data_IF_977314673188
#
_entry.id   IF_977314673188
#
_cell.length_a   1.000
_cell.length_b   1.000
_cell.length_c   1.000
_cell.angle_alpha   90.00
_cell.angle_beta   90.00
_cell.angle_gamma   90.00
#
_symmetry.space_group_name_H-M   'P 1'
#
loop_
_entity.id
_entity.type
_entity.pdbx_description
1 polymer ?
#
# COMPACT_ATOMS: atom_id res chain seq x y z
N UNK A 1 1.22 3.41 -8.56
CA UNK A 1 2.12 4.30 -7.15
C UNK A 1 3.31 3.99 -6.70
N UNK A 2 4.08 3.00 -7.70
CA UNK A 2 5.48 2.59 -7.46
C UNK A 2 6.59 3.80 -6.96
N UNK A 3 6.01 5.39 -8.01
CA UNK A 3 7.37 6.49 -7.64
C UNK A 3 7.25 6.52 -6.21
N UNK A 4 5.78 6.91 -5.76
CA UNK A 4 5.69 7.97 -4.49
C UNK A 4 6.21 6.31 -3.32
N UNK A 5 5.89 4.81 -3.57
CA UNK A 5 6.53 4.55 -2.80
C UNK A 5 7.87 4.43 -2.84
N UNK A 6 8.57 4.20 -3.52
CA UNK A 6 9.69 4.72 -3.93
C UNK A 6 10.78 6.05 -3.11
N UNK A 7 10.09 6.96 -3.02
CA UNK A 7 10.14 8.29 -2.71
C UNK A 7 10.56 8.13 -1.20
N UNK A 8 9.03 7.63 -0.80
CA UNK A 8 9.41 7.81 0.99
C UNK A 8 10.13 6.32 1.52
N UNK A 9 10.07 5.30 0.87
CA UNK A 9 11.43 4.43 1.15
C UNK A 9 12.58 4.75 1.61
N UNK A 10 12.96 5.71 0.01
CA UNK A 10 14.23 6.43 0.21
C UNK A 10 14.29 7.42 1.53
N UNK A 11 13.09 8.26 1.77
CA UNK A 11 13.41 9.16 2.96
C UNK A 11 13.33 8.36 3.80
N UNK A 12 13.63 7.08 4.41
CA UNK A 12 13.76 6.19 5.70
C UNK A 12 12.55 5.67 6.19
N UNK A 13 11.30 6.03 5.44
CA UNK A 13 10.11 5.37 6.50
C UNK A 13 9.70 4.39 5.74
N UNK A 14 9.02 3.21 6.85
CA UNK A 14 8.35 2.07 6.69
C UNK A 14 7.37 2.00 5.37
N UNK A 15 7.36 1.03 4.07
CA UNK A 15 6.35 1.39 3.06
C UNK A 15 6.14 0.05 2.73
N UNK A 16 4.79 -0.42 2.34
CA UNK A 16 5.03 -1.63 2.22
C UNK A 16 3.45 -0.79 1.08
N UNK A 17 2.76 -2.33 -0.01
CA UNK A 17 1.98 -1.94 -0.85
C UNK A 17 0.85 -3.31 -0.82
N UNK A 18 -0.01 -2.96 -1.31
CA UNK A 18 -0.57 -3.97 -1.71
C UNK A 18 -1.34 -3.53 -2.85
N UNK A 19 -1.47 -4.75 -4.28
CA UNK A 19 -1.95 -4.35 -5.95
C UNK A 19 -2.79 -6.12 -6.00
N UNK A 20 -3.36 -5.74 -6.85
CA UNK A 20 -3.55 -7.27 -7.96
C UNK A 20 -2.56 -7.95 -7.82
N UNK A 21 -3.16 -9.25 -8.11
CA UNK A 21 -2.58 -9.85 -8.24
C UNK A 21 -1.60 -10.65 -10.05
N UNK A 22 -1.55 -9.30 -10.36
CA UNK A 22 -0.57 -9.76 -11.49
C UNK A 22 0.82 -9.03 -11.63
N UNK A 23 1.71 -9.69 -11.95
CA UNK A 23 2.83 -9.44 -11.91
C UNK A 23 2.86 -7.99 -12.96
N UNK A 24 3.20 -6.79 -12.61
CA UNK A 24 3.52 -5.49 -13.01
C UNK A 24 4.96 -5.26 -13.40
N UNK A 25 5.83 -4.76 -14.13
CA UNK A 25 7.07 -4.32 -14.43
C UNK A 25 7.18 -3.16 -13.39
N UNK A 26 6.48 -2.20 -12.63
CA UNK A 26 6.89 -1.58 -11.66
C UNK A 26 7.10 -2.14 -10.04
N UNK A 27 6.58 -3.60 -10.26
CA UNK A 27 7.28 -4.25 -9.05
C UNK A 27 8.23 -4.92 -8.68
N UNK A 28 9.12 -5.27 -9.69
CA UNK A 28 10.37 -5.32 -9.84
C UNK A 28 11.17 -4.22 -9.04
N UNK A 29 10.88 -3.18 -9.15
CA UNK A 29 11.65 -2.09 -8.83
C UNK A 29 11.31 -1.88 -7.51
N UNK A 30 10.06 -1.74 -6.68
CA UNK A 30 9.44 -2.56 -5.03
C UNK A 30 10.34 -3.21 -4.71
N UNK A 31 10.53 -4.35 -5.32
CA UNK A 31 10.65 -5.73 -4.07
C UNK A 31 12.71 -5.33 -4.26
N UNK A 32 13.19 -4.69 -5.54
CA UNK A 32 14.77 -4.64 -5.32
C UNK A 32 14.76 -3.70 -4.06
N UNK A 33 14.27 -2.63 -3.74
CA UNK A 33 14.25 -1.67 -2.90
C UNK A 33 13.90 -2.70 -1.43
N UNK A 34 13.37 -3.57 -1.33
CA UNK A 34 12.73 -4.24 -0.10
C UNK A 34 11.44 -3.77 0.18
N UNK A 35 10.57 -3.21 -0.25
CA UNK A 35 9.30 -2.35 -0.39
C UNK A 35 8.28 -3.90 -0.64
N UNK A 36 7.74 -4.26 0.60
CA UNK A 36 6.89 -5.72 0.54
C UNK A 36 5.42 -4.92 -0.31
N UNK A 37 5.39 -5.98 -1.50
CA UNK A 37 3.79 -5.71 -2.47
C UNK A 37 3.12 -7.14 -2.02
N UNK A 38 2.16 -6.94 -1.76
CA UNK A 38 1.21 -7.86 -0.77
C UNK A 38 -0.10 -8.24 -1.69
N UNK A 39 -1.51 -9.27 -1.96
CA UNK A 39 -2.11 -9.48 -2.34
C UNK A 39 -3.00 -8.55 -1.09
N UNK A 40 -4.21 -7.80 -1.94
CA UNK A 40 -5.04 -7.10 -0.54
C UNK A 40 -5.78 -8.00 0.69
N UNK A 41 -5.58 -7.83 1.66
CA UNK A 41 -6.19 -8.72 3.03
C UNK A 41 -6.23 -7.63 3.74
N UNK A 42 -7.15 -7.76 4.78
CA UNK A 42 -7.46 -6.79 5.70
C UNK A 42 -6.44 -6.83 6.64
N UNK A 43 -5.88 -7.95 6.76
CA UNK A 43 -5.09 -8.13 7.97
C UNK A 43 -3.40 -6.76 7.07
N UNK A 44 -3.08 -6.41 6.17
CA UNK A 44 -2.36 -5.57 6.07
C UNK A 44 -2.81 -4.53 6.46
N UNK A 45 -3.66 -3.79 7.05
CA UNK A 45 -3.93 -2.55 7.67
C UNK A 45 -4.19 -3.08 8.61
N UNK A 46 -3.02 -1.64 9.58
CA UNK A 46 -2.84 -1.54 11.19
C UNK A 46 -3.40 0.04 11.74
N UNK A 47 -3.26 -0.37 12.99
CA UNK A 47 -3.49 1.41 13.29
C UNK A 47 -2.08 1.74 13.31
N UNK A 48 -2.57 3.07 12.89
CA UNK A 48 -1.33 4.55 12.84
C UNK A 48 -0.86 4.44 11.51
N UNK A 49 -1.08 3.42 11.25
CA UNK A 49 -0.60 3.62 9.12
C UNK A 49 -1.71 4.78 8.57
N UNK A 50 -0.33 5.31 8.07
CA UNK A 50 -1.17 6.38 6.77
C UNK A 50 -1.30 5.29 5.69
N UNK A 51 -2.59 5.41 5.40
CA UNK A 51 -2.93 4.63 4.11
C UNK A 51 -2.77 5.70 2.64
N UNK A 52 -2.41 4.91 1.43
CA UNK A 52 -2.29 5.59 0.70
C UNK A 52 -3.50 5.24 -0.74
N UNK A 53 -4.00 5.55 -1.00
CA UNK A 53 -5.52 4.66 -2.17
C UNK A 53 -4.80 5.70 -3.31
N UNK A 54 -4.89 4.65 -4.75
CA UNK A 54 -4.69 5.21 -6.15
C UNK A 54 -6.41 5.19 -6.18
N UNK A 55 -6.67 6.26 -7.13
CA UNK A 55 -7.72 6.60 -7.63
C UNK A 55 -8.42 5.63 -7.80
N UNK A 56 -7.98 4.54 -8.63
CA UNK A 56 -9.25 3.32 -9.10
C UNK A 56 -9.75 3.10 -7.96
N UNK A 57 -9.49 2.83 -6.61
CA UNK A 57 -9.93 2.16 -5.68
C UNK A 57 -11.28 3.24 -5.06
N UNK A 58 -12.26 2.32 -5.05
CA UNK A 58 -13.36 3.24 -4.45
C UNK A 58 -13.41 2.94 -2.60
N UNK A 59 -14.27 3.85 -2.00
CA UNK A 59 -14.18 3.75 -0.48
C UNK A 59 -14.85 2.00 -0.36
N UNK A 60 -15.71 1.31 -1.03
CA UNK A 60 -15.88 -0.19 -0.54
C UNK A 60 -14.44 -1.30 -0.70
N UNK A 61 -13.59 -0.62 -0.87
CA UNK A 61 -12.30 -1.47 -0.93
C UNK A 61 -11.89 -2.00 0.62
N UNK A 62 -12.24 -3.46 0.92
CA UNK A 62 -11.40 -4.07 1.59
C UNK A 62 -10.40 -3.53 3.09
N UNK A 63 -9.19 -2.75 2.26
CA UNK A 63 -8.34 -2.35 3.05
C UNK A 63 -8.74 -0.71 3.52
N UNK A 64 -9.49 -0.31 2.62
CA UNK A 64 -9.76 1.20 2.93
C UNK A 64 -11.49 1.27 4.11
N UNK A 65 -11.97 0.65 3.72
CA UNK A 65 -12.82 -0.06 5.31
C UNK A 65 -12.18 -0.33 6.59
N UNK A 66 -11.47 -0.94 6.03
CA UNK A 66 -10.26 -1.73 7.67
C UNK A 66 -9.43 -0.38 7.79
N UNK A 67 -8.98 0.49 7.11
CA UNK A 67 -8.52 2.03 7.74
C UNK A 67 -9.50 2.85 8.36
N UNK A 68 -10.45 3.07 8.17
CA UNK A 68 -11.44 3.63 8.32
C UNK A 68 -12.46 3.14 9.37
N UNK A 69 -12.11 1.46 9.92
CA UNK A 69 -12.64 1.24 11.17
C UNK A 69 -11.53 1.73 12.00
N UNK A 70 -10.65 1.54 11.50
CA UNK A 70 -9.71 1.73 12.28
C UNK A 70 -8.87 3.26 13.05
N UNK A 71 -9.77 4.03 11.72
CA UNK A 71 -9.41 5.67 12.47
C UNK A 71 -8.47 5.69 11.74
N UNK A 72 -7.62 5.48 10.96
CA UNK A 72 -6.24 5.66 9.91
C UNK A 72 -6.20 6.85 8.88
N UNK A 73 -5.30 7.66 8.94
CA UNK A 73 -5.61 8.54 7.87
C UNK A 73 -5.39 7.82 6.47
N UNK A 74 -6.40 8.50 5.66
CA UNK A 74 -6.75 7.82 4.12
C UNK A 74 -6.08 8.93 3.30
#
# INVERSE_FOLDING_TARGET
MSSLALVLNKKGLKVQGSDVDKELFTQIILEQESIKILSFNINNIQKDMIVIVGNYFQDKHIEIERAQELGCKV
#
